data_IF_267853403278
#
_entry.id   IF_267853403278
#
_cell.length_a   1.000
_cell.length_b   1.000
_cell.length_c   1.000
_cell.angle_alpha   90.00
_cell.angle_beta   90.00
_cell.angle_gamma   90.00
#
_symmetry.space_group_name_H-M   'P 1'
#
loop_
_entity.id
_entity.type
_entity.pdbx_description
1 polymer ?
#
# COMPACT_ATOMS: atom_id res chain seq x y z
N UNK A 1 -11.07 -39.25 -29.43
CA UNK A 1 -9.67 -38.33 -28.64
C UNK A 1 -10.08 -38.66 -27.49
N UNK A 2 -9.30 -39.59 -26.68
CA UNK A 2 -9.87 -39.72 -25.61
C UNK A 2 -9.35 -38.48 -24.51
N UNK A 3 -10.20 -37.57 -23.98
CA UNK A 3 -10.48 -36.62 -23.22
C UNK A 3 -9.73 -37.23 -21.58
N UNK A 4 -8.31 -37.49 -21.25
CA UNK A 4 -7.63 -37.69 -20.08
C UNK A 4 -8.01 -36.71 -19.35
N UNK A 5 -9.06 -37.16 -18.46
CA UNK A 5 -9.60 -36.25 -16.87
C UNK A 5 -8.93 -36.84 -16.21
N UNK A 6 -7.46 -35.81 -16.23
CA UNK A 6 -6.56 -35.54 -14.96
C UNK A 6 -7.18 -35.69 -14.12
N UNK A 7 -7.74 -36.74 -12.83
CA UNK A 7 -8.14 -36.67 -11.40
C UNK A 7 -6.87 -35.86 -10.77
N UNK A 8 -7.03 -34.77 -10.45
CA UNK A 8 -6.13 -33.99 -9.48
C UNK A 8 -6.40 -34.46 -8.12
N UNK A 9 -5.90 -35.28 -7.53
CA UNK A 9 -6.18 -35.53 -5.99
C UNK A 9 -5.73 -34.22 -4.99
N UNK A 10 -6.74 -33.21 -5.25
CA UNK A 10 -6.58 -32.14 -4.54
C UNK A 10 -7.12 -32.38 -3.15
N UNK A 11 -5.86 -32.19 -1.73
CA UNK A 11 -6.55 -32.86 -0.27
C UNK A 11 -6.85 -31.54 -0.03
N UNK A 12 -8.44 -31.38 0.62
CA UNK A 12 -8.66 -30.42 1.02
C UNK A 12 -8.47 -30.95 2.75
N UNK A 13 -8.29 -29.75 3.49
CA UNK A 13 -8.17 -30.00 4.74
C UNK A 13 -10.29 -30.25 5.58
N UNK A 14 -9.80 -31.23 6.68
CA UNK A 14 -11.39 -31.43 7.13
C UNK A 14 -11.99 -30.25 7.53
N UNK A 15 -13.10 -29.98 7.08
CA UNK A 15 -14.58 -29.18 8.56
C UNK A 15 -14.88 -29.56 9.65
N UNK A 16 -13.61 -29.73 10.56
CA UNK A 16 -13.84 -30.16 12.01
C UNK A 16 -14.65 -28.99 12.89
N UNK A 17 -14.73 -27.31 12.88
CA UNK A 17 -15.14 -26.64 13.63
C UNK A 17 -15.46 -25.16 12.99
N UNK A 18 -15.92 -24.19 13.51
CA UNK A 18 -16.23 -22.74 12.99
C UNK A 18 -15.20 -22.12 12.52
N UNK A 19 -14.02 -22.40 12.91
CA UNK A 19 -12.20 -21.82 12.87
C UNK A 19 -12.04 -22.12 11.16
N UNK A 20 -12.11 -23.29 10.83
CA UNK A 20 -11.55 -23.90 9.79
C UNK A 20 -12.91 -23.33 8.12
N UNK A 21 -13.66 -22.60 9.19
CA UNK A 21 -15.04 -22.66 7.88
C UNK A 21 -14.48 -21.89 6.57
N UNK A 22 -13.96 -20.60 6.91
CA UNK A 22 -13.59 -19.55 5.86
C UNK A 22 -12.48 -19.99 5.19
N UNK A 23 -11.66 -20.83 5.89
CA UNK A 23 -10.53 -21.82 4.50
C UNK A 23 -10.94 -22.33 3.65
N UNK A 24 -11.77 -23.57 4.44
CA UNK A 24 -12.87 -24.64 3.90
C UNK A 24 -13.56 -24.30 2.81
N UNK A 25 -14.26 -23.30 3.09
CA UNK A 25 -15.43 -23.17 2.22
C UNK A 25 -15.01 -22.08 0.96
N UNK A 26 -13.36 -21.17 0.74
CA UNK A 26 -12.59 -21.15 -0.24
C UNK A 26 -12.00 -22.30 -0.99
N UNK A 27 -11.29 -23.30 -0.54
CA UNK A 27 -10.66 -24.39 -0.83
C UNK A 27 -11.69 -25.02 -1.65
N UNK A 28 -13.19 -25.33 -0.89
CA UNK A 28 -14.29 -26.32 -1.60
C UNK A 28 -15.02 -25.20 -2.62
N UNK A 29 -14.81 -23.90 -2.16
CA UNK A 29 -15.62 -23.60 -3.61
C UNK A 29 -14.56 -23.60 -5.17
N UNK A 30 -13.40 -23.33 -5.16
CA UNK A 30 -12.59 -23.36 -5.79
C UNK A 30 -12.78 -24.68 -6.63
N UNK A 31 -12.87 -25.63 -5.65
CA UNK A 31 -12.76 -27.30 -6.15
C UNK A 31 -14.17 -27.50 -7.16
N UNK A 32 -15.29 -26.54 -6.43
CA UNK A 32 -16.72 -26.81 -6.83
C UNK A 32 -17.02 -26.11 -8.55
N UNK A 33 -16.34 -24.85 -8.73
CA UNK A 33 -15.72 -24.37 -9.54
C UNK A 33 -14.91 -25.32 -10.92
N UNK A 34 -13.63 -25.75 -10.16
CA UNK A 34 -13.22 -26.31 -11.43
C UNK A 34 -13.65 -27.87 -11.55
N UNK A 35 -14.33 -28.13 -10.97
CA UNK A 35 -15.49 -28.98 -11.54
C UNK A 35 -16.99 -28.77 -12.39
N UNK A 36 -16.70 -27.61 -12.23
CA UNK A 36 -18.34 -27.40 -12.68
C UNK A 36 -20.14 -27.62 -12.27
N UNK A 37 -19.42 -27.78 -10.67
CA UNK A 37 -20.50 -28.37 -10.06
C UNK A 37 -21.06 -27.00 -9.06
N UNK A 38 -20.64 -25.55 -9.03
CA UNK A 38 -21.46 -24.47 -8.51
C UNK A 38 -22.46 -24.46 -8.13
N UNK A 39 -23.13 -24.58 -9.76
CA UNK A 39 -24.19 -24.13 -10.03
C UNK A 39 -25.21 -24.96 -9.17
N UNK A 40 -24.76 -26.30 -8.73
CA UNK A 40 -25.65 -27.40 -8.43
C UNK A 40 -25.75 -26.98 -6.70
N UNK A 41 -24.59 -26.65 -6.17
CA UNK A 41 -24.16 -26.47 -4.57
C UNK A 41 -24.81 -25.23 -4.53
N UNK A 42 -25.20 -24.25 -5.23
CA UNK A 42 -25.66 -22.98 -5.04
C UNK A 42 -27.35 -22.75 -5.02
N UNK A 43 -27.84 -23.88 -5.70
CA UNK A 43 -29.02 -24.10 -5.98
C UNK A 43 -29.97 -23.30 -7.44
N UNK A 44 -28.45 -22.03 -7.95
CA UNK A 44 -28.90 -21.77 -9.66
C UNK A 44 -29.14 -22.98 -10.38
N UNK A 45 -29.24 -23.85 -10.68
CA UNK A 45 -29.09 -25.12 -11.59
C UNK A 45 -30.57 -26.46 -10.69
N UNK A 46 -31.76 -26.28 -11.13
CA UNK A 46 -32.84 -26.92 -10.32
C UNK A 46 -32.73 -28.18 -10.94
N UNK A 47 -33.14 -29.21 -10.42
CA UNK A 47 -33.59 -30.54 -10.62
C UNK A 47 -34.67 -30.21 -11.88
N UNK A 48 -34.43 -30.49 -13.57
CA UNK A 48 -35.24 -30.59 -14.25
C UNK A 48 -36.59 -31.47 -13.89
N UNK A 49 -37.67 -31.26 -14.08
CA UNK A 49 -38.72 -31.69 -13.99
C UNK A 49 -39.11 -32.77 -14.98
N UNK A 50 -39.09 -34.09 -14.91
CA UNK A 50 -39.90 -35.21 -15.68
C UNK A 50 -41.29 -35.89 -15.82
N UNK A 51 -41.71 -35.19 -16.72
CA UNK A 51 -43.27 -35.60 -16.45
C UNK A 51 -43.47 -36.95 -17.69
N UNK A 52 -44.62 -37.49 -17.63
CA UNK A 52 -45.12 -38.78 -18.29
C UNK A 52 -44.64 -38.71 -19.88
N UNK A 53 -44.50 -37.36 -20.47
CA UNK A 53 -44.57 -37.07 -21.65
C UNK A 53 -43.07 -36.25 -21.96
N UNK A 54 -42.32 -36.34 -21.12
CA UNK A 54 -40.62 -36.04 -21.30
C UNK A 54 -40.44 -36.62 -22.53
N UNK A 55 -39.45 -35.52 -23.31
CA UNK A 55 -38.75 -36.27 -24.33
C UNK A 55 -37.17 -36.96 -24.11
N UNK A 56 -36.78 -37.68 -25.06
CA UNK A 56 -36.02 -38.38 -24.70
C UNK A 56 -34.55 -37.17 -24.11
N UNK A 57 -34.40 -35.95 -24.39
CA UNK A 57 -32.96 -34.83 -24.20
C UNK A 57 -33.56 -34.81 -22.77
N UNK A 58 -34.70 -34.74 -21.75
CA UNK A 58 -34.84 -33.70 -21.15
C UNK A 58 -34.46 -35.11 -19.81
N UNK A 59 -34.92 -36.49 -19.91
CA UNK A 59 -34.80 -37.56 -19.36
C UNK A 59 -33.14 -37.53 -19.20
N UNK A 60 -32.52 -37.36 -20.50
CA UNK A 60 -31.10 -37.41 -20.34
C UNK A 60 -30.18 -36.30 -19.40
N UNK A 61 -30.64 -34.91 -19.77
CA UNK A 61 -30.61 -33.74 -18.50
C UNK A 61 -30.61 -34.32 -17.54
N UNK A 62 -31.64 -34.68 -16.88
CA UNK A 62 -32.40 -35.32 -15.79
C UNK A 62 -31.05 -36.19 -15.33
N UNK A 63 -30.86 -37.09 -15.89
CA UNK A 63 -29.66 -38.24 -15.26
C UNK A 63 -28.52 -37.49 -15.20
N UNK A 64 -28.38 -36.52 -15.94
CA UNK A 64 -26.76 -35.60 -15.63
C UNK A 64 -26.70 -35.19 -14.74
N UNK A 65 -28.04 -34.29 -14.51
CA UNK A 65 -28.04 -33.12 -13.20
C UNK A 65 -27.71 -34.13 -11.88
N UNK A 66 -28.68 -35.27 -11.83
CA UNK A 66 -28.26 -36.34 -10.85
C UNK A 66 -27.07 -37.11 -10.81
N UNK A 67 -26.20 -37.25 -11.51
CA UNK A 67 -25.40 -37.51 -11.27
C UNK A 67 -24.12 -36.87 -10.95
N UNK A 68 -24.26 -34.74 -11.15
CA UNK A 68 -23.48 -34.13 -10.87
C UNK A 68 -24.21 -33.48 -9.44
N UNK A 69 -25.08 -34.01 -8.68
CA UNK A 69 -25.49 -33.42 -7.85
C UNK A 69 -25.25 -34.49 -6.90
N UNK A 70 -25.04 -35.49 -6.94
CA UNK A 70 -24.29 -36.81 -6.16
C UNK A 70 -22.87 -36.85 -6.54
N UNK A 71 -22.46 -36.03 -7.34
CA UNK A 71 -20.61 -35.89 -7.28
C UNK A 71 -20.60 -34.86 -6.26
N UNK A 72 -21.51 -33.98 -6.58
CA UNK A 72 -20.87 -32.31 -5.86
C UNK A 72 -21.11 -33.06 -3.78
N UNK A 73 -22.41 -33.75 -3.55
CA UNK A 73 -22.55 -34.01 -2.31
C UNK A 73 -21.38 -35.03 -1.60
N UNK A 74 -21.27 -35.71 -2.71
CA UNK A 74 -19.53 -36.73 -2.47
C UNK A 74 -18.33 -36.09 -1.95
N UNK A 75 -18.44 -34.99 -2.63
CA UNK A 75 -16.87 -34.31 -3.10
C UNK A 75 -17.47 -33.40 -1.16
N UNK A 76 -18.42 -33.12 -0.79
CA UNK A 76 -18.82 -31.75 0.06
C UNK A 76 -18.55 -33.34 0.97
N UNK A 77 -19.55 -34.08 1.59
CA UNK A 77 -19.39 -34.92 2.27
C UNK A 77 -17.70 -35.90 2.47
N UNK A 78 -16.84 -35.92 1.82
CA UNK A 78 -15.73 -36.48 1.93
C UNK A 78 -14.31 -35.26 2.35
N UNK A 79 -14.90 -33.80 2.81
CA UNK A 79 -14.51 -33.20 3.05
C UNK A 79 -14.60 -32.39 4.73
N UNK A 80 -15.60 -33.08 5.14
CA UNK A 80 -16.21 -32.86 6.46
C UNK A 80 -15.41 -33.70 7.50
N UNK A 81 -15.20 -32.86 8.45
CA UNK A 81 -14.61 -33.58 10.01
C UNK A 81 -16.47 -34.47 10.50
N UNK A 82 -15.85 -35.43 11.44
CA UNK A 82 -16.93 -36.32 11.88
C UNK A 82 -18.23 -36.01 12.31
N UNK A 83 -17.90 -35.02 12.91
CA UNK A 83 -18.97 -34.00 14.14
C UNK A 83 -20.01 -33.47 12.91
N UNK A 84 -19.58 -32.71 11.98
CA UNK A 84 -19.84 -31.88 11.23
C UNK A 84 -20.80 -32.62 10.20
N UNK A 85 -20.01 -33.94 9.69
CA UNK A 85 -20.86 -35.15 8.86
C UNK A 85 -21.77 -35.26 9.41
N UNK A 86 -22.27 -35.38 10.83
CA UNK A 86 -23.86 -35.75 11.57
C UNK A 86 -24.74 -34.76 11.29
N UNK A 87 -24.37 -33.59 11.54
CA UNK A 87 -25.26 -32.55 10.73
C UNK A 87 -25.96 -32.56 9.73
N UNK A 88 -25.42 -33.29 8.37
CA UNK A 88 -25.74 -33.24 7.39
C UNK A 88 -26.34 -34.85 6.80
N UNK A 89 -26.40 -35.29 7.66
CA UNK A 89 -26.51 -36.76 7.54
C UNK A 89 -28.59 -36.67 6.81
N UNK A 90 -29.16 -35.77 6.90
CA UNK A 90 -30.46 -35.75 6.18
C UNK A 90 -30.60 -35.13 5.40
N UNK A 91 -29.70 -35.02 4.57
CA UNK A 91 -29.56 -33.94 3.45
C UNK A 91 -29.91 -34.89 2.17
N UNK A 92 -30.51 -34.35 1.30
CA UNK A 92 -30.63 -35.44 0.64
C UNK A 92 -29.66 -34.67 -1.05
N UNK A 93 -29.81 -33.33 -1.23
CA UNK A 93 -29.33 -32.73 -2.23
C UNK A 93 -27.77 -31.84 -1.46
N UNK A 94 -26.72 -31.64 -2.92
CA UNK A 94 -25.48 -30.83 -1.94
C UNK A 94 -25.80 -29.57 -1.79
N UNK A 95 -27.40 -29.08 -2.31
CA UNK A 95 -27.63 -27.74 -2.12
C UNK A 95 -27.97 -28.24 -0.52
N UNK A 96 -28.61 -28.29 -0.20
CA UNK A 96 -29.22 -28.60 1.28
C UNK A 96 -28.28 -28.79 2.22
N UNK A 97 -26.95 -29.81 1.85
CA UNK A 97 -25.58 -29.86 2.65
C UNK A 97 -25.00 -28.43 2.66
N UNK A 98 -25.00 -27.76 1.49
CA UNK A 98 -24.04 -26.54 1.79
C UNK A 98 -25.25 -25.16 2.55
N UNK A 99 -26.20 -25.13 2.60
CA UNK A 99 -26.99 -24.05 2.92
C UNK A 99 -27.65 -24.36 4.64
N UNK A 100 -27.33 -26.02 4.88
CA UNK A 100 -27.33 -26.60 6.44
C UNK A 100 -25.86 -26.17 6.83
N UNK A 101 -24.93 -26.08 5.91
CA UNK A 101 -23.46 -25.77 6.75
C UNK A 101 -23.49 -24.61 7.06
N UNK A 102 -23.37 -23.59 5.46
CA UNK A 102 -24.16 -21.87 5.56
C UNK A 102 -24.81 -21.54 7.08
N UNK A 103 -26.19 -22.21 7.11
CA UNK A 103 -27.09 -21.81 7.97
C UNK A 103 -26.16 -22.21 9.08
N UNK A 104 -25.32 -22.91 9.80
CA UNK A 104 -24.24 -23.69 10.99
C UNK A 104 -23.26 -22.35 11.40
N UNK A 105 -22.65 -22.12 9.99
CA UNK A 105 -21.55 -21.83 10.16
C UNK A 105 -21.27 -20.06 9.89
N UNK A 106 -22.36 -20.05 9.54
CA UNK A 106 -22.11 -18.69 8.43
C UNK A 106 -23.80 -17.48 9.17
N UNK A 107 -24.08 -18.33 10.36
CA UNK A 107 -24.99 -17.38 11.44
C UNK A 107 -23.88 -16.06 11.72
N UNK A 108 -25.11 -15.06 11.16
CA UNK A 108 -24.46 -13.72 11.58
C UNK A 108 -25.41 -13.83 12.91
N UNK A 109 -24.56 -12.96 14.22
CA UNK A 109 -25.26 -12.97 15.38
C UNK A 109 -24.20 -11.25 15.92
N UNK A 110 -25.19 -10.63 16.82
CA UNK A 110 -24.89 -9.61 17.33
C UNK A 110 -23.43 -9.90 18.45
N UNK A 111 -23.43 -11.44 18.81
CA UNK A 111 -22.19 -11.65 19.31
C UNK A 111 -21.12 -11.59 18.62
N UNK A 112 -21.53 -11.99 17.31
CA UNK A 112 -19.60 -12.51 16.06
C UNK A 112 -19.53 -11.17 16.27
N UNK A 113 -20.63 -10.07 15.82
CA UNK A 113 -20.17 -8.70 15.26
C UNK A 113 -19.17 -7.76 16.58
N UNK A 114 -19.88 -7.96 17.74
CA UNK A 114 -19.04 -7.45 19.25
C UNK A 114 -18.08 -8.25 19.32
N UNK A 115 -17.73 -9.42 19.00
CA UNK A 115 -16.62 -9.88 19.13
C UNK A 115 -15.64 -9.89 17.85
N UNK A 116 -15.91 -9.36 16.59
CA UNK A 116 -15.33 -8.75 15.31
C UNK A 116 -14.96 -7.40 15.98
N UNK A 117 -15.46 -6.85 16.33
CA UNK A 117 -15.74 -5.08 16.11
C UNK A 117 -14.10 -5.39 17.63
N UNK A 118 -13.92 -6.32 19.02
CA UNK A 118 -13.32 -6.70 20.04
C UNK A 118 -11.77 -6.46 19.45
N UNK A 119 -12.16 -7.75 18.35
CA UNK A 119 -10.46 -8.94 18.22
C UNK A 119 -9.74 -7.28 16.89
N UNK A 120 -10.68 -6.44 16.15
CA UNK A 120 -10.29 -5.65 14.92
C UNK A 120 -9.63 -4.54 15.91
N UNK A 121 -10.53 -4.08 17.33
CA UNK A 121 -9.73 -2.80 17.92
C UNK A 121 -8.32 -3.27 18.78
N UNK A 122 -8.59 -4.29 19.15
CA UNK A 122 -7.49 -4.52 20.18
C UNK A 122 -6.14 -5.35 19.39
N UNK A 123 -6.37 -5.50 18.43
CA UNK A 123 -5.32 -6.68 17.37
C UNK A 123 -3.82 -5.45 17.06
N UNK A 124 -2.74 -6.31 17.70
CA UNK A 124 -1.29 -5.74 17.65
C UNK A 124 -0.51 -6.78 17.25
N UNK A 125 0.61 -6.10 16.86
CA UNK A 125 1.43 -6.61 16.14
C UNK A 125 2.74 -7.61 17.09
N UNK A 126 2.27 -8.49 17.14
CA UNK A 126 3.58 -9.66 17.96
C UNK A 126 5.35 -8.95 17.29
N UNK A 127 5.87 -9.07 18.64
CA UNK A 127 7.32 -8.72 18.36
C UNK A 127 7.70 -9.77 16.69
N UNK A 128 7.40 -11.35 17.39
CA UNK A 128 7.91 -12.41 15.97
C UNK A 128 7.39 -12.49 15.03
N UNK A 129 6.20 -11.49 15.03
CA UNK A 129 5.41 -11.57 13.57
C UNK A 129 6.17 -10.71 12.60
N UNK A 130 6.17 -11.05 10.99
CA UNK A 130 6.56 -10.05 10.23
C UNK A 130 5.12 -9.10 9.57
N UNK A 131 5.40 -8.38 9.50
CA UNK A 131 4.76 -7.29 8.99
C UNK A 131 3.77 -7.43 7.92
N UNK A 132 4.28 -8.50 6.97
CA UNK A 132 2.75 -9.15 5.81
C UNK A 132 2.21 -9.85 6.27
N UNK A 133 2.23 -10.39 7.23
CA UNK A 133 1.47 -11.69 7.75
C UNK A 133 0.43 -10.61 8.76
N UNK A 134 1.07 -9.53 9.27
CA UNK A 134 0.10 -8.99 10.64
C UNK A 134 -0.90 -8.37 10.29
N UNK A 135 -0.10 -7.63 8.57
CA UNK A 135 -1.19 -6.98 7.58
C UNK A 135 -2.25 -8.08 6.85
N UNK A 136 -1.92 -8.88 7.05
CA UNK A 136 -3.08 -9.89 6.11
C UNK A 136 -4.32 -10.07 7.03
N UNK A 137 -3.49 -10.73 8.93
CA UNK A 137 -4.73 -10.46 9.85
C UNK A 137 -5.58 -9.49 9.71
N UNK A 138 -4.83 -8.01 9.69
CA UNK A 138 -5.70 -7.10 9.85
C UNK A 138 -6.42 -6.79 8.82
N UNK A 139 -6.27 -6.81 7.80
CA UNK A 139 -7.05 -7.00 6.26
C UNK A 139 -8.39 -7.70 6.27
N UNK A 140 -8.35 -9.37 6.98
CA UNK A 140 -8.90 -10.25 7.25
C UNK A 140 -10.28 -10.14 8.05
N UNK A 141 -9.54 -9.18 9.64
CA UNK A 141 -10.41 -9.04 10.63
C UNK A 141 -10.84 -7.80 9.82
N UNK A 142 -10.63 -6.76 9.27
CA UNK A 142 -11.26 -5.64 8.56
C UNK A 142 -12.60 -5.97 7.66
N UNK A 143 -12.05 -6.81 6.71
CA UNK A 143 -13.35 -7.55 5.89
C UNK A 143 -14.27 -8.03 6.75
N UNK A 144 -13.95 -9.29 7.67
CA UNK A 144 -14.92 -9.66 8.05
C UNK A 144 -15.86 -9.23 8.89
N UNK A 145 -15.30 -8.42 9.67
CA UNK A 145 -16.27 -6.72 10.18
C UNK A 145 -16.83 -6.50 9.57
N UNK A 146 -16.34 -5.61 8.49
CA UNK A 146 -17.05 -5.19 7.60
C UNK A 146 -18.69 -5.97 7.14
N UNK A 147 -18.24 -6.78 6.25
CA UNK A 147 -19.48 -8.49 6.14
C UNK A 147 -20.25 -8.61 7.19
N UNK A 148 -19.71 -8.73 8.41
CA UNK A 148 -20.69 -8.62 9.29
C UNK A 148 -21.32 -7.24 9.74
N UNK A 149 -20.77 -6.15 9.53
CA UNK A 149 -21.81 -4.89 9.54
C UNK A 149 -22.79 -5.18 8.98
N UNK A 150 -22.29 -5.15 7.51
CA UNK A 150 -23.20 -5.47 5.97
C UNK A 150 -24.67 -6.39 6.55
N UNK A 151 -24.60 -7.54 7.12
CA UNK A 151 -25.28 -8.21 7.78
C UNK A 151 -26.53 -7.72 9.10
N UNK A 152 -26.09 -6.54 9.40
CA UNK A 152 -26.69 -6.04 10.59
C UNK A 152 -27.49 -5.15 10.08
N UNK A 153 -27.24 -4.90 8.63
CA UNK A 153 -27.54 -3.14 8.30
C UNK A 153 -27.24 -1.81 8.76
N UNK A 154 -26.06 -2.14 9.80
CA UNK A 154 -24.72 -1.22 10.26
C UNK A 154 -23.93 -0.94 8.57
N UNK A 155 -23.69 0.79 9.45
CA UNK A 155 -22.84 1.11 8.38
C UNK A 155 -21.49 0.55 8.50
N UNK A 156 -20.87 0.21 6.93
CA UNK A 156 -19.47 -0.41 7.00
C UNK A 156 -18.49 0.75 7.65
N UNK A 157 -17.26 0.11 7.91
CA UNK A 157 -16.10 1.22 8.04
C UNK A 157 -15.25 1.27 6.85
N UNK A 158 -14.90 2.59 6.50
CA UNK A 158 -14.28 2.69 5.70
C UNK A 158 -12.71 2.45 5.72
N UNK A 159 -11.99 2.10 4.61
CA UNK A 159 -10.84 1.29 4.70
C UNK A 159 -9.64 2.64 5.06
N UNK A 160 -9.79 3.72 5.05
CA UNK A 160 -9.28 4.85 5.88
C UNK A 160 -8.71 4.02 7.49
N UNK A 161 -9.80 3.23 8.17
CA UNK A 161 -9.37 2.23 9.36
C UNK A 161 -8.56 1.70 9.18
N UNK A 162 -8.57 0.96 8.19
CA UNK A 162 -7.33 -0.40 7.56
C UNK A 162 -6.09 0.38 7.76
N UNK A 163 -5.60 1.60 6.81
CA UNK A 163 -4.20 2.18 6.20
C UNK A 163 -4.19 3.18 7.99
N UNK A 164 -5.13 3.62 8.70
CA UNK A 164 -5.52 4.91 9.27
C UNK A 164 -3.79 4.60 10.56
N UNK A 165 -3.24 3.78 11.16
CA UNK A 165 -2.32 3.26 11.89
C UNK A 165 -1.33 3.78 11.44
N UNK A 166 -0.98 3.01 10.02
CA UNK A 166 0.61 3.35 9.41
C UNK A 166 0.53 4.58 8.21
N UNK A 167 -0.41 5.29 8.14
CA UNK A 167 -0.66 6.76 7.86
C UNK A 167 -0.22 7.71 8.54
N UNK A 168 -1.42 7.33 10.07
CA UNK A 168 -1.09 8.52 11.16
C UNK A 168 0.22 8.31 11.60
N UNK A 169 1.21 7.50 11.74
CA UNK A 169 2.41 7.26 12.35
C UNK A 169 3.89 8.01 10.85
N UNK A 170 2.90 7.86 9.96
CA UNK A 170 4.03 8.47 8.89
C UNK A 170 3.62 9.93 8.57
N UNK A 171 2.86 10.28 9.20
CA UNK A 171 2.12 12.24 8.91
C UNK A 171 2.70 12.94 10.05
N UNK A 172 3.64 12.65 10.89
CA UNK A 172 4.62 13.16 11.43
C UNK A 172 5.93 13.83 11.09
N UNK A 173 6.42 12.79 10.37
CA UNK A 173 7.34 12.76 9.77
C UNK A 173 7.08 13.44 8.23
N UNK A 174 6.05 12.84 7.26
CA UNK A 174 5.82 13.82 6.40
C UNK A 174 5.59 15.42 6.18
N UNK A 175 5.21 15.29 7.60
CA UNK A 175 4.89 17.23 7.94
C UNK A 175 6.20 17.91 8.24
N UNK A 176 7.33 17.21 8.95
CA UNK A 176 8.51 17.91 8.99
C UNK A 176 9.12 17.72 7.80
N UNK A 177 9.26 16.96 7.23
CA UNK A 177 9.75 16.83 5.63
C UNK A 177 9.74 17.75 4.82
N UNK A 178 8.54 17.94 4.48
CA UNK A 178 7.90 18.94 3.89
C UNK A 178 7.64 20.72 4.01
N UNK A 179 8.45 20.38 4.95
CA UNK A 179 8.39 21.94 5.81
C UNK A 179 7.56 21.96 7.06
N UNK A 180 8.18 22.67 8.23
CA UNK A 180 7.78 23.41 9.33
C UNK A 180 8.56 24.06 9.82
N UNK A 181 8.16 24.72 11.41
CA UNK A 181 9.12 25.82 11.70
C UNK A 181 10.29 25.52 12.55
N UNK A 182 10.55 24.41 12.17
CA UNK A 182 11.85 23.95 12.77
C UNK A 182 12.32 23.41 12.01
N UNK A 183 12.03 22.70 10.12
CA UNK A 183 13.17 22.16 9.12
C UNK A 183 12.29 22.87 7.76
N UNK A 184 13.26 23.01 6.51
CA UNK A 184 12.82 23.90 6.17
C UNK A 184 11.64 23.11 4.86
N UNK A 185 11.22 24.31 3.99
CA UNK A 185 10.17 23.37 2.70
C UNK A 185 11.00 23.11 2.08
N UNK A 186 10.84 22.43 0.73
CA UNK A 186 11.15 22.37 -0.34
C UNK A 186 10.42 23.15 -1.31
N UNK A 187 11.21 24.14 -1.95
CA UNK A 187 10.61 25.17 -2.85
C UNK A 187 9.50 24.98 -3.70
N UNK A 188 8.60 25.60 -3.79
CA UNK A 188 7.45 25.54 -4.44
C UNK A 188 7.01 24.27 -4.42
N UNK A 189 7.21 23.40 -3.01
CA UNK A 189 6.29 22.08 -3.15
C UNK A 189 5.39 22.35 -1.70
N UNK A 190 4.06 22.39 -2.36
CA UNK A 190 2.92 22.62 -1.31
C UNK A 190 2.88 21.36 -0.62
N UNK A 191 2.53 20.94 0.62
CA UNK A 191 2.19 19.93 1.38
C UNK A 191 0.96 18.79 0.45
N UNK A 192 0.34 19.09 -0.51
CA UNK A 192 -0.93 18.46 -1.26
C UNK A 192 -0.30 17.84 -1.55
N UNK A 193 0.47 17.48 -2.78
CA UNK A 193 1.42 16.67 -3.53
C UNK A 193 2.10 15.50 -2.87
N UNK A 194 2.83 15.86 -1.97
CA UNK A 194 3.72 14.91 -1.02
C UNK A 194 2.52 13.95 -0.19
N UNK A 195 1.58 14.54 0.31
CA UNK A 195 0.26 13.52 0.78
C UNK A 195 -0.34 12.83 0.08
N UNK A 196 -0.88 13.14 -1.44
CA UNK A 196 -1.15 12.34 -1.97
C UNK A 196 0.02 11.12 -2.84
N UNK A 197 1.41 11.35 -2.89
CA UNK A 197 2.42 10.50 -3.07
C UNK A 197 2.08 9.38 -1.99
N UNK A 198 2.32 10.09 -0.73
CA UNK A 198 2.66 9.20 0.40
C UNK A 198 0.94 7.92 0.37
N UNK A 199 0.11 8.80 -0.10
CA UNK A 199 -1.22 7.98 0.18
C UNK A 199 -1.28 6.68 -0.92
N UNK A 200 -0.61 7.31 -2.20
CA UNK A 200 -0.70 6.31 -3.16
C UNK A 200 0.61 4.90 -3.02
N UNK A 201 1.52 4.70 -2.05
CA UNK A 201 2.11 3.99 -1.49
C UNK A 201 2.49 3.42 -0.44
N UNK A 202 2.20 2.13 0.06
CA UNK A 202 2.70 1.52 0.87
C UNK A 202 3.81 1.17 1.32
N UNK A 203 4.92 1.07 0.88
CA UNK A 203 6.36 1.48 1.13
C UNK A 203 6.91 2.93 1.63
N UNK A 204 6.44 4.07 0.55
CA UNK A 204 6.33 5.34 1.47
C UNK A 204 5.77 5.63 2.74
N UNK A 205 4.65 4.83 2.40
CA UNK A 205 4.22 4.40 4.58
C UNK A 205 4.57 4.15 5.34
N UNK A 206 5.22 2.99 4.97
CA UNK A 206 5.76 2.45 6.57
C UNK A 206 7.66 3.30 6.26
N UNK A 207 8.34 3.38 5.29
CA UNK A 207 9.45 4.09 5.42
C UNK A 207 9.15 5.60 6.38
N UNK A 208 8.38 6.61 6.05
CA UNK A 208 7.78 7.73 6.94
C UNK A 208 7.28 7.21 8.65
N UNK A 209 6.83 6.30 8.43
CA UNK A 209 5.92 5.81 9.77
C UNK A 209 7.58 5.27 10.12
N UNK A 210 8.07 4.46 9.95
CA UNK A 210 9.70 4.16 10.39
C UNK A 210 10.76 5.66 10.89
N UNK A 211 10.46 6.46 10.15
CA UNK A 211 11.76 7.51 10.41
C UNK A 211 10.95 8.08 11.80
N UNK A 212 9.75 8.36 11.68
CA UNK A 212 9.20 8.57 13.26
C UNK A 212 9.62 8.00 14.32
N UNK A 213 10.20 6.99 14.64
CA UNK A 213 10.70 5.93 15.58
C UNK A 213 11.86 6.48 16.37
N UNK A 214 11.75 6.40 17.29
CA UNK A 214 13.22 6.65 17.81
C UNK A 214 14.63 5.65 17.19
N UNK A 215 14.28 4.33 17.69
CA UNK A 215 15.51 3.12 17.27
C UNK A 215 15.85 3.23 15.64
N UNK A 216 14.90 3.71 15.35
CA UNK A 216 15.01 3.62 13.47
C UNK A 216 16.42 4.42 12.79
N UNK A 217 17.21 3.54 12.28
CA UNK A 217 18.02 4.38 11.41
C UNK A 217 17.97 4.80 10.06
N UNK A 218 17.85 5.91 9.96
CA UNK A 218 17.69 6.73 9.03
C UNK A 218 18.65 6.25 7.44
N UNK A 219 19.25 5.18 7.69
CA UNK A 219 20.58 4.84 6.52
C UNK A 219 19.37 3.69 5.74
N UNK A 220 18.71 2.69 6.37
CA UNK A 220 17.63 1.65 6.16
C UNK A 220 16.39 2.81 5.29
N UNK A 221 16.08 3.95 5.76
CA UNK A 221 14.91 4.62 5.02
C UNK A 221 15.30 5.23 3.16
N UNK A 222 16.75 5.56 3.70
CA UNK A 222 17.21 6.69 2.54
C UNK A 222 16.87 6.25 1.09
N UNK A 223 17.30 5.40 0.82
CA UNK A 223 16.88 4.84 -0.57
C UNK A 223 15.24 4.86 -1.32
N UNK A 224 14.75 4.84 -0.66
CA UNK A 224 13.10 5.11 -0.35
C UNK A 224 12.63 6.24 -0.17
N UNK A 225 13.63 7.22 0.71
CA UNK A 225 13.20 8.82 0.94
C UNK A 225 13.70 9.27 -0.20
N UNK A 226 15.12 8.89 -0.89
CA UNK A 226 15.85 9.49 -2.35
C UNK A 226 14.03 9.09 -3.17
N UNK A 227 14.28 7.86 -3.68
CA UNK A 227 12.49 7.70 -4.38
C UNK A 227 11.76 8.51 -4.04
N UNK A 228 11.16 9.05 -3.19
CA UNK A 228 9.95 9.59 -2.91
C UNK A 228 10.09 11.25 -3.04
N UNK A 229 11.59 11.88 -2.68
CA UNK A 229 11.68 13.11 -3.30
C UNK A 229 11.94 13.08 -4.88
N UNK A 230 12.50 11.96 -5.60
CA UNK A 230 12.45 11.81 -7.40
C UNK A 230 10.97 12.29 -7.66
N UNK A 231 10.18 11.54 -7.27
CA UNK A 231 8.31 10.87 -7.23
C UNK A 231 8.19 13.08 -6.82
N UNK A 232 8.50 13.52 -5.76
CA UNK A 232 8.00 14.74 -5.81
C UNK A 232 8.22 15.64 -6.67
N UNK A 233 9.53 15.70 -6.95
CA UNK A 233 10.15 16.08 -8.65
C UNK A 233 9.42 15.87 -9.70
N UNK A 234 8.59 15.40 -10.01
CA UNK A 234 8.31 14.36 -10.87
C UNK A 234 8.85 13.02 -12.31
N UNK A 235 9.62 12.69 -11.38
CA UNK A 235 10.90 11.65 -12.32
C UNK A 235 10.40 10.51 -10.88
N UNK A 236 9.60 9.76 -11.72
CA UNK A 236 8.76 8.71 -10.90
C UNK A 236 9.69 7.10 -11.26
N UNK A 237 10.87 7.21 -12.17
CA UNK A 237 11.42 6.26 -12.46
C UNK A 237 12.85 6.39 -11.62
N UNK A 238 13.09 7.21 -11.30
CA UNK A 238 14.51 7.64 -10.65
C UNK A 238 14.47 7.06 -8.91
N UNK A 239 15.28 6.74 -8.32
CA UNK A 239 15.49 6.13 -6.90
C UNK A 239 16.71 7.03 -6.32
N UNK A 240 17.20 8.24 -7.31
CA UNK A 240 18.54 8.65 -6.81
C UNK A 240 18.44 10.35 -7.26
N UNK A 241 18.44 11.30 -6.18
CA UNK A 241 18.07 12.31 -6.15
C UNK A 241 19.79 13.23 -6.68
N UNK A 242 20.99 12.63 -6.85
CA UNK A 242 21.50 13.52 -7.40
C UNK A 242 21.41 13.12 -8.79
N UNK A 243 20.99 11.97 -9.41
CA UNK A 243 20.99 11.71 -10.78
C UNK A 243 19.57 12.47 -10.89
N UNK A 244 18.60 12.74 -10.10
CA UNK A 244 17.35 13.57 -10.70
C UNK A 244 18.07 14.84 -10.89
N UNK A 245 18.97 15.38 -10.10
CA UNK A 245 19.41 17.15 -10.26
C UNK A 245 20.24 17.31 -11.47
N UNK A 246 20.36 16.04 -11.99
CA UNK A 246 21.50 16.33 -13.45
C UNK A 246 20.35 15.52 -14.38
N UNK A 247 19.17 15.17 -14.56
CA UNK A 247 18.15 15.21 -15.33
C UNK A 247 17.20 16.39 -15.54
N UNK A 248 16.96 17.03 -13.89
CA UNK A 248 16.68 18.34 -14.53
C UNK A 248 17.10 19.29 -14.71
N UNK A 249 18.20 19.29 -14.45
CA UNK A 249 19.10 20.13 -15.16
C UNK A 249 19.05 20.46 -16.74
N UNK A 250 19.83 18.71 -17.05
CA UNK A 250 19.61 18.63 -18.64
C UNK A 250 18.18 18.65 -19.32
N UNK A 251 17.03 18.49 -18.76
CA UNK A 251 15.75 18.60 -19.38
C UNK A 251 15.56 20.52 -19.41
N UNK A 252 15.97 20.95 -17.88
CA UNK A 252 15.44 22.32 -18.14
C UNK A 252 16.70 23.29 -18.85
N UNK A 253 17.65 23.07 -18.84
CA UNK A 253 19.04 24.37 -19.42
C UNK A 253 19.37 23.55 -21.16
N UNK A 254 18.47 22.77 -21.97
CA UNK A 254 19.20 22.72 -23.11
C UNK A 254 19.81 23.75 -23.57
N UNK A 255 21.20 23.10 -23.96
CA UNK A 255 22.41 23.70 -24.67
C UNK A 255 21.71 23.66 -25.65
N UNK A 256 21.55 25.06 -26.16
CA UNK A 256 21.04 25.57 -27.81
C UNK A 256 21.98 25.21 -29.10
N UNK A 257 23.14 25.57 -28.47
CA UNK A 257 24.25 25.49 -29.58
C UNK A 257 25.56 24.92 -28.77
N UNK A 258 26.10 23.48 -29.15
CA UNK A 258 26.86 22.29 -28.80
C UNK A 258 27.87 23.14 -30.26
N UNK A 259 28.37 23.58 -30.81
CA UNK A 259 29.71 23.85 -31.57
C UNK A 259 30.30 25.03 -30.76
N UNK A 260 30.05 25.71 -29.60
CA UNK A 260 31.01 26.64 -29.01
C UNK A 260 30.44 25.69 -27.39
N UNK A 261 32.37 25.20 -27.02
CA UNK A 261 32.38 24.36 -26.00
C UNK A 261 32.33 25.42 -24.58
N UNK A 262 31.84 27.10 -24.78
CA UNK A 262 32.17 27.82 -23.88
C UNK A 262 31.18 29.20 -23.90
N UNK A 263 30.47 28.94 -24.57
CA UNK A 263 29.13 30.32 -24.47
C UNK A 263 28.14 29.38 -24.40
N UNK A 264 27.62 28.83 -23.51
CA UNK A 264 26.32 28.45 -22.48
C UNK A 264 25.43 29.73 -22.48
N UNK A 265 24.42 30.39 -23.93
CA UNK A 265 23.60 31.51 -22.90
C UNK A 265 22.35 30.07 -21.87
N UNK A 266 22.61 30.03 -21.47
CA UNK A 266 21.86 29.81 -19.97
C UNK A 266 20.43 30.82 -19.87
N UNK A 267 19.28 30.22 -20.62
CA UNK A 267 18.61 31.17 -20.40
C UNK A 267 18.00 31.34 -18.45
N UNK A 268 18.05 32.22 -17.82
CA UNK A 268 17.51 31.70 -16.38
C UNK A 268 17.45 30.48 -15.63
N UNK A 269 18.48 30.41 -15.07
CA UNK A 269 19.22 29.58 -14.12
C UNK A 269 18.46 29.62 -13.05
N UNK A 270 17.59 29.00 -12.51
CA UNK A 270 17.18 28.85 -11.06
C UNK A 270 17.52 27.91 -10.77
N UNK A 271 18.23 27.34 -9.71
CA UNK A 271 18.80 26.51 -8.99
C UNK A 271 17.74 26.19 -7.61
N UNK A 272 16.90 26.71 -7.51
CA UNK A 272 15.79 26.69 -6.24
C UNK A 272 14.59 25.61 -7.20
N UNK A 273 14.67 25.51 -7.94
CA UNK A 273 14.28 24.23 -8.68
C UNK A 273 14.91 22.82 -8.41
N UNK A 274 15.62 22.61 -8.38
CA UNK A 274 16.43 21.42 -8.06
C UNK A 274 15.97 20.52 -7.04
N UNK A 275 16.19 19.06 -6.76
CA UNK A 275 15.89 18.57 -5.40
C UNK A 275 17.33 18.93 -4.88
N UNK A 276 17.31 18.45 -3.46
CA UNK A 276 18.70 18.38 -2.61
C UNK A 276 19.53 17.69 -3.32
N UNK A 277 20.61 17.71 -3.28
CA UNK A 277 21.56 16.55 -3.12
C UNK A 277 21.70 15.34 -2.25
N UNK A 278 22.10 14.53 -2.14
CA UNK A 278 21.77 13.32 -1.30
C UNK A 278 22.68 13.82 0.34
N UNK A 279 23.42 14.22 0.56
CA UNK A 279 24.27 14.73 1.71
C UNK A 279 23.51 16.02 2.04
N UNK A 280 22.58 16.75 1.46
CA UNK A 280 21.43 17.68 2.04
C UNK A 280 20.43 16.90 2.74
N UNK A 281 19.67 16.57 1.79
CA UNK A 281 18.63 15.52 1.58
C UNK A 281 18.70 14.33 3.54
N UNK A 282 20.02 13.86 3.47
CA UNK A 282 20.26 13.15 4.70
C UNK A 282 20.40 13.89 6.31
N UNK A 283 20.76 15.32 5.87
CA UNK A 283 20.69 16.68 7.10
C UNK A 283 19.60 16.67 7.38
N UNK A 284 18.93 16.73 6.24
CA UNK A 284 16.68 17.36 6.19
C UNK A 284 16.34 15.93 6.91
N UNK A 285 16.85 14.63 6.72
CA UNK A 285 16.06 13.59 7.16
C UNK A 285 16.38 13.48 8.49
N UNK A 286 17.91 14.07 8.80
CA UNK A 286 18.15 13.71 10.28
C UNK A 286 17.20 14.25 11.76
N UNK A 287 16.96 15.77 10.62
CA UNK A 287 15.91 16.61 11.15
C UNK A 287 14.39 16.40 11.55
N UNK A 288 14.13 15.59 10.18
CA UNK A 288 13.04 15.40 10.43
C UNK A 288 12.76 14.16 11.33
N UNK A 289 13.51 13.23 11.03
CA UNK A 289 13.75 12.07 12.42
C UNK A 289 13.19 12.65 13.71
N UNK A 290 14.26 13.85 13.88
CA UNK A 290 14.17 14.03 15.46
C UNK A 290 12.82 14.70 15.52
N UNK A 291 11.96 15.82 14.79
CA UNK A 291 11.01 16.54 14.92
C UNK A 291 9.67 15.11 14.97
N UNK A 292 9.66 14.19 13.93
CA UNK A 292 8.45 13.47 13.98
C UNK A 292 8.39 12.68 15.52
N UNK A 293 9.75 11.82 15.93
CA UNK A 293 9.87 11.52 16.83
C UNK A 293 9.27 12.05 18.44
N UNK A 294 9.94 13.00 18.00
CA UNK A 294 8.96 14.26 19.52
C UNK A 294 7.93 14.17 19.41
N UNK A 295 7.12 14.56 18.55
CA UNK A 295 5.56 14.61 17.84
C UNK A 295 4.92 13.39 18.31
N UNK A 296 5.53 12.06 17.91
CA UNK A 296 5.03 11.17 18.13
C UNK A 296 5.21 10.48 19.64
N UNK A 297 5.79 10.81 20.37
CA UNK A 297 6.11 10.82 21.98
C UNK A 297 5.43 12.13 22.75
N UNK A 298 4.91 12.81 22.49
CA UNK A 298 4.74 14.36 22.79
C UNK A 298 3.53 13.86 24.09
N UNK A 299 3.14 12.55 24.19
CA UNK A 299 1.87 12.16 25.28
C UNK A 299 2.93 11.16 26.60
N UNK A 300 4.10 11.58 26.05
CA UNK A 300 4.97 11.08 27.16
C UNK A 300 5.97 11.93 28.55
N UNK A 301 5.68 11.66 29.30
CA UNK A 301 6.39 12.81 30.26
C UNK A 301 7.94 12.64 29.81
N UNK A 302 8.63 11.66 29.36
CA UNK A 302 10.12 11.25 29.03
C UNK A 302 10.80 11.96 27.76
N UNK A 303 11.50 12.84 27.80
CA UNK A 303 12.12 13.30 26.93
C UNK A 303 13.25 12.37 26.13
N UNK A 304 13.62 12.29 25.12
CA UNK A 304 13.43 11.61 24.10
C UNK A 304 15.51 11.50 24.45
N UNK A 305 15.97 10.70 24.37
CA UNK A 305 17.07 10.57 24.70
C UNK A 305 18.20 11.23 23.48
N UNK A 306 17.33 11.69 22.27
CA UNK A 306 18.22 12.22 21.12
C UNK A 306 18.84 13.32 21.40
N UNK A 307 19.81 14.23 21.29
CA UNK A 307 20.27 14.96 20.96
C UNK A 307 19.78 15.68 19.67
N UNK A 308 19.23 17.49 19.47
CA UNK A 308 19.14 17.54 18.18
C UNK A 308 20.94 18.00 17.56
N UNK A 309 22.20 18.03 18.14
CA UNK A 309 23.01 18.11 17.66
C UNK A 309 23.43 16.86 16.53
N UNK A 310 23.00 15.80 16.93
CA UNK A 310 23.16 14.88 16.80
C UNK A 310 22.28 14.75 15.37
N UNK A 311 21.24 15.28 15.45
CA UNK A 311 19.86 15.07 14.00
C UNK A 311 20.24 16.24 13.38
N UNK A 312 20.97 17.08 12.50
CA UNK A 312 21.24 18.13 11.84
C UNK A 312 21.04 19.40 12.40
N UNK A 313 21.54 19.45 13.57
CA UNK A 313 21.86 20.80 14.21
C UNK A 313 22.87 21.10 14.95
N UNK A 314 23.53 22.25 14.39
CA UNK A 314 24.77 22.56 15.41
C UNK A 314 24.10 23.95 16.25
N UNK A 315 25.12 23.56 17.67
CA UNK A 315 25.10 24.70 18.64
C UNK A 315 26.12 25.21 18.26
N UNK A 316 25.47 26.84 17.85
CA UNK A 316 26.46 28.09 17.41
C UNK A 316 25.56 29.29 18.55
N UNK A 317 26.18 29.38 19.66
CA UNK A 317 26.29 30.77 20.81
C UNK A 317 24.91 30.20 21.74
N UNK A 318 24.42 29.37 21.97
CA UNK A 318 23.59 28.52 22.28
C UNK A 318 22.38 28.53 21.70
N UNK A 319 22.24 28.88 20.54
CA UNK A 319 21.19 28.58 19.44
C UNK A 319 21.28 27.43 18.70
N UNK A 320 20.41 27.01 18.20
CA UNK A 320 20.17 25.51 16.90
C UNK A 320 20.21 26.13 15.91
N UNK A 321 21.25 25.68 15.21
CA UNK A 321 21.14 26.18 13.79
C UNK A 321 21.19 25.04 13.23
N UNK A 322 20.21 24.59 11.67
CA UNK A 322 20.34 23.42 10.64
C UNK A 322 21.68 23.56 10.50
N UNK A 323 22.50 21.98 9.94
CA UNK A 323 23.56 21.75 9.52
C UNK A 323 23.04 21.22 8.09
N UNK A 324 23.19 22.33 7.37
CA UNK A 324 22.42 22.27 5.96
C UNK A 324 23.44 21.02 5.08
N UNK A 325 24.74 20.85 4.97
CA UNK A 325 25.57 20.21 3.92
C UNK A 325 27.10 19.50 4.90
N UNK A 326 26.76 18.22 4.84
CA UNK A 326 28.46 17.88 5.18
C UNK A 326 28.71 17.17 4.12
N UNK A 327 30.52 17.77 3.27
CA UNK A 327 31.04 17.09 2.60
C UNK A 327 32.22 17.98 1.93
N UNK A 328 32.62 17.97 0.85
CA UNK A 328 33.57 19.23 -0.02
C UNK A 328 32.82 19.58 -0.58
N UNK A 329 32.48 21.08 -0.45
CA UNK A 329 31.12 21.85 -1.79
C UNK A 329 32.10 21.92 -2.86
N UNK A 330 33.22 21.75 -2.74
CA UNK A 330 34.27 21.58 -4.36
C UNK A 330 34.54 20.25 -4.51
N UNK A 331 34.22 19.82 -6.02
CA UNK A 331 35.30 18.41 -6.37
C UNK A 331 36.78 18.83 -6.00
N UNK A 332 37.32 17.39 -5.72
CA UNK A 332 38.86 17.45 -5.17
C UNK A 332 39.74 17.25 -6.28
N UNK A 333 39.29 16.75 -7.61
CA UNK A 333 39.58 16.89 -8.93
C UNK A 333 38.75 17.29 -10.15
N UNK A 334 39.24 17.53 -11.27
CA UNK A 334 38.75 17.74 -12.07
C UNK A 334 38.01 16.82 -12.94
N UNK A 335 38.61 15.53 -13.27
CA UNK A 335 37.55 14.29 -13.64
C UNK A 335 36.36 13.74 -12.65
N UNK A 336 36.65 14.77 -11.03
CA UNK A 336 35.16 14.28 -10.76
C UNK A 336 34.67 15.26 -11.27
N UNK A 337 33.97 16.29 -12.34
CA UNK A 337 33.39 17.03 -13.16
C UNK A 337 33.04 16.65 -14.01
N UNK A 338 33.53 15.72 -14.88
CA UNK A 338 33.23 15.40 -16.06
C UNK A 338 31.78 14.70 -16.12
N UNK A 339 30.80 14.99 -16.17
CA UNK A 339 29.72 14.13 -16.38
C UNK A 339 29.37 13.29 -17.80
N UNK A 340 30.03 12.28 -17.52
CA UNK A 340 30.16 11.33 -18.68
C UNK A 340 28.85 10.47 -19.10
N UNK A 341 28.72 9.58 -20.28
CA UNK A 341 26.98 9.19 -20.64
C UNK A 341 26.93 8.08 -20.02
N UNK A 342 28.06 7.57 -18.90
CA UNK A 342 28.29 6.33 -18.91
C UNK A 342 27.09 6.85 -17.14
N UNK A 343 27.52 7.94 -16.52
CA UNK A 343 26.47 8.13 -15.49
C UNK A 343 25.36 8.69 -15.72
N UNK A 344 24.79 8.92 -17.07
CA UNK A 344 23.34 9.37 -17.46
C UNK A 344 22.29 7.69 -17.21
N UNK A 345 23.41 6.85 -17.11
CA UNK A 345 22.11 5.62 -17.99
C UNK A 345 21.80 5.86 -19.21
N UNK A 346 21.28 4.57 -19.88
CA UNK A 346 20.89 4.85 -21.20
C UNK A 346 19.58 5.81 -20.81
N UNK A 347 19.63 6.79 -21.59
CA UNK A 347 18.63 7.58 -21.75
C UNK A 347 17.64 7.06 -22.20
N UNK A 348 16.26 7.42 -21.30
CA UNK A 348 15.05 5.97 -21.55
C UNK A 348 14.22 7.40 -22.06
N UNK A 349 14.46 7.14 -24.12
CA UNK A 349 13.72 8.44 -24.70
C UNK A 349 12.13 8.47 -24.45
N UNK A 350 11.55 8.95 -23.57
CA UNK A 350 10.53 8.53 -22.71
C UNK A 350 9.98 10.27 -23.17
N UNK A 351 9.38 9.88 -24.49
CA UNK A 351 7.82 10.14 -24.57
C UNK A 351 7.18 10.44 -23.59
N UNK A 352 6.94 11.96 -22.16
CA UNK A 352 6.18 12.42 -21.93
C UNK A 352 4.71 12.44 -22.98
N UNK A 353 3.98 11.23 -22.41
CA UNK A 353 2.60 11.52 -22.88
C UNK A 353 2.20 12.83 -21.87
N UNK A 354 1.58 14.20 -22.01
CA UNK A 354 1.00 15.13 -21.46
C UNK A 354 -0.36 14.38 -20.30
N UNK A 355 0.17 14.04 -19.53
CA UNK A 355 -1.05 14.04 -18.66
C UNK A 355 -0.76 16.17 -18.11
N UNK A 356 -1.44 16.88 -19.00
CA UNK A 356 -2.19 18.33 -18.65
C UNK A 356 -3.04 18.50 -17.91
N UNK A 357 -2.74 17.98 -16.69
CA UNK A 357 -3.29 18.84 -15.99
C UNK A 357 -3.10 19.42 -14.77
N UNK A 358 -2.93 21.14 -14.77
CA UNK A 358 -2.38 22.06 -13.92
C UNK A 358 -1.36 22.56 -13.29
N UNK A 359 -0.23 22.72 -13.86
CA UNK A 359 0.77 23.54 -13.34
C UNK A 359 1.28 24.85 -14.18
N UNK A 360 0.13 25.74 -14.69
CA UNK A 360 0.74 26.68 -15.25
C UNK A 360 1.16 27.41 -14.16
N UNK A 361 2.89 27.79 -14.25
CA UNK A 361 3.36 28.78 -13.35
C UNK A 361 2.79 30.15 -13.70
N UNK A 362 1.50 30.37 -13.05
CA UNK A 362 1.18 32.01 -13.00
C UNK A 362 2.17 32.79 -12.68
N UNK A 363 3.06 33.13 -13.50
CA UNK A 363 4.16 34.63 -13.44
C UNK A 363 2.55 35.53 -13.26
N UNK A 364 2.08 35.92 -12.14
CA UNK A 364 1.78 37.30 -12.01
C UNK A 364 1.34 37.47 -10.33
N UNK A 365 2.47 37.92 -9.89
CA UNK A 365 1.62 38.98 -8.91
C UNK A 365 2.63 40.38 -8.76
N UNK A 366 1.97 41.07 -9.71
CA UNK A 366 2.47 42.97 -8.84
C UNK A 366 2.68 43.26 -7.70
N UNK A 367 3.72 43.93 -7.55
CA UNK A 367 3.64 44.81 -5.94
C UNK A 367 2.68 45.61 -5.86
N UNK A 368 2.01 45.37 -4.78
CA UNK A 368 1.70 45.33 -3.51
C UNK A 368 2.79 46.25 -2.21
N UNK A 369 2.93 47.36 -2.75
CA UNK A 369 3.65 48.10 -1.84
C UNK A 369 2.92 48.34 -0.91
N UNK A 370 3.10 48.01 0.32
CA UNK A 370 1.91 48.36 2.06
C UNK A 370 3.34 49.27 2.59
N UNK A 371 3.35 50.66 2.13
CA UNK A 371 3.53 51.72 3.06
C UNK A 371 2.23 51.55 3.72
N UNK A 372 3.10 51.61 5.65
CA UNK A 372 2.19 51.91 6.46
C UNK A 372 2.99 52.44 7.45
N UNK A 373 3.01 54.33 7.20
CA UNK A 373 3.18 54.94 8.65
C UNK A 373 2.40 54.66 9.36
N UNK A 374 3.02 54.35 10.61
CA UNK A 374 2.47 55.34 11.37
C UNK A 374 3.93 55.23 12.54
#
# INVERSE_FOLDING_TARGET
MATSNNDYKIQVDKLEGPEDWAKWKWHVSMLLRAYALEDIVNGTCKCPEVAGNSTSLEVEKHQQWLKDDAKAASLLAGTLGKTVSELVLTCTHASEIWDKLRARFERSSTQRLNMLIEAFFRVQRDEKEDISTHVAKLQKLFVDLNDELLKHDENVLSERMLNGPLVSQALPALHALTGCDYNPAFYRRGKKRPFDILMGSATFQEAFANLGSEVHDIEESLPVMESFICHLYGLKKLADVNRARIEIFNKTYKVSDTSQPFSLNVRNYDACNLPPCQSELRQHLLRTKYIACLWRNAHYFSVSEMSPTNCGWKNVDGKLEPTWFIGNQLPEAYEDIVITPDILGDTLHLETRDDEESDRMETNFEDESSEDEE
#
